data_IF_144114593983
#
_entry.id   IF_144114593983
#
_cell.length_a   1.000
_cell.length_b   1.000
_cell.length_c   1.000
_cell.angle_alpha   90.00
_cell.angle_beta   90.00
_cell.angle_gamma   90.00
#
_symmetry.space_group_name_H-M   'P 1'
#
loop_
_entity.id
_entity.type
_entity.pdbx_description
1 polymer ?
#
# COMPACT_ATOMS: atom_id res chain seq x y z
N UNK A 1 -15.74 9.26 -1.16
CA UNK A 1 -14.96 8.26 -0.23
C UNK A 1 -16.44 7.52 0.85
N UNK A 2 -17.58 8.08 0.96
CA UNK A 2 -18.83 7.05 1.78
C UNK A 2 -19.39 6.48 1.03
N UNK A 3 -18.89 5.58 0.97
CA UNK A 3 -19.62 4.58 0.11
C UNK A 3 -20.97 4.17 0.36
N UNK A 4 -20.62 3.29 1.47
CA UNK A 4 -21.19 2.00 2.61
C UNK A 4 -21.44 2.35 3.78
N UNK A 5 -22.91 2.71 5.04
CA UNK A 5 -22.55 2.48 5.90
C UNK A 5 -22.34 1.22 6.81
N UNK A 6 -21.46 1.09 8.10
CA UNK A 6 -20.99 -0.10 8.07
C UNK A 6 -22.27 -0.76 8.86
N UNK A 7 -22.41 -2.27 8.57
CA UNK A 7 -21.08 -3.19 8.18
C UNK A 7 -21.00 -3.23 6.83
N UNK A 8 -22.16 -2.89 5.78
CA UNK A 8 -22.13 -3.36 4.47
C UNK A 8 -23.68 -2.56 3.81
N UNK A 9 -23.71 -1.46 4.46
CA UNK A 9 -25.39 -1.21 4.11
C UNK A 9 -24.79 0.50 2.44
N UNK A 10 -25.47 -0.21 1.52
CA UNK A 10 -25.16 0.85 0.63
C UNK A 10 -25.70 2.08 1.19
N UNK A 11 -24.73 3.68 0.90
CA UNK A 11 -25.35 4.55 1.66
C UNK A 11 -26.55 5.15 1.48
N UNK A 12 -26.81 4.92 0.01
CA UNK A 12 -28.17 5.72 -0.41
C UNK A 12 -29.75 4.63 0.12
N UNK A 13 -29.08 3.26 0.45
CA UNK A 13 -30.35 2.60 0.94
C UNK A 13 -30.31 3.31 2.66
N UNK A 14 -29.41 3.41 3.50
CA UNK A 14 -29.54 4.00 4.59
C UNK A 14 -29.77 5.25 5.07
N UNK A 15 -29.69 5.87 4.22
CA UNK A 15 -29.85 7.71 3.88
C UNK A 15 -30.98 7.88 2.83
N UNK A 16 -31.70 7.49 2.44
CA UNK A 16 -32.21 7.52 0.93
C UNK A 16 -33.70 8.54 1.38
N UNK A 17 -34.18 8.20 2.68
CA UNK A 17 -35.23 8.80 3.22
C UNK A 17 -34.95 10.28 3.80
N UNK A 18 -34.08 10.72 3.91
CA UNK A 18 -33.03 11.85 4.08
C UNK A 18 -32.73 13.01 3.40
N UNK A 19 -32.48 12.40 1.82
CA UNK A 19 -32.54 13.16 0.96
C UNK A 19 -33.52 13.90 0.68
N UNK A 20 -33.88 15.32 0.65
CA UNK A 20 -34.25 15.98 0.22
C UNK A 20 -34.72 16.09 -1.01
N UNK A 21 -36.01 16.00 -1.47
CA UNK A 21 -36.59 16.15 -2.96
C UNK A 21 -36.29 17.42 -3.58
N UNK A 22 -36.10 18.20 -3.01
CA UNK A 22 -36.23 19.53 -3.02
C UNK A 22 -35.12 20.52 -3.78
N UNK A 23 -35.32 20.86 -4.84
CA UNK A 23 -34.10 21.67 -5.12
C UNK A 23 -33.00 21.95 -4.41
N UNK A 24 -32.07 22.09 -3.99
CA UNK A 24 -31.33 22.54 -3.10
C UNK A 24 -31.40 24.08 -3.08
N UNK A 25 -32.07 24.68 -2.72
CA UNK A 25 -32.04 26.54 -2.75
C UNK A 25 -31.16 26.67 -1.51
N UNK A 26 -30.22 25.28 -1.06
CA UNK A 26 -28.82 25.66 -0.45
C UNK A 26 -28.27 27.23 -1.29
N UNK A 27 -27.68 28.41 -1.06
CA UNK A 27 -27.45 29.53 -1.13
C UNK A 27 -26.05 28.57 -1.74
N UNK A 28 -25.93 29.30 -2.74
CA UNK A 28 -24.56 28.77 -3.38
C UNK A 28 -23.28 29.66 -2.58
N UNK A 29 -22.34 29.22 -1.70
CA UNK A 29 -21.43 29.83 -0.99
C UNK A 29 -21.40 31.14 -1.65
N UNK A 30 -21.85 32.36 -1.32
CA UNK A 30 -21.55 33.74 -1.50
C UNK A 30 -20.31 33.99 -1.00
N UNK A 31 -19.29 34.58 -1.72
CA UNK A 31 -18.24 35.11 -1.94
C UNK A 31 -17.36 35.28 0.06
N UNK A 32 -18.01 35.07 1.16
CA UNK A 32 -17.96 35.71 2.11
C UNK A 32 -17.79 35.11 3.45
N UNK A 33 -16.43 34.48 3.23
CA UNK A 33 -16.36 34.07 4.82
C UNK A 33 -16.73 32.35 4.99
N UNK A 34 -15.53 31.67 5.53
CA UNK A 34 -15.16 30.11 5.90
C UNK A 34 -16.45 29.11 5.82
N UNK A 35 -17.29 28.97 4.33
CA UNK A 35 -17.76 27.66 3.86
C UNK A 35 -16.62 27.03 3.31
N UNK A 36 -15.77 26.32 3.33
CA UNK A 36 -15.03 25.59 2.52
C UNK A 36 -15.24 23.96 2.50
N UNK A 37 -14.96 23.11 1.70
CA UNK A 37 -14.54 21.14 2.69
C UNK A 37 -14.05 21.05 3.89
N UNK A 38 -14.67 20.35 4.10
CA UNK A 38 -14.50 19.87 5.71
C UNK A 38 -12.65 19.09 5.39
N UNK A 39 -11.87 19.80 6.61
CA UNK A 39 -10.42 19.15 6.66
C UNK A 39 -10.52 17.63 7.09
N UNK A 40 -9.98 17.17 6.28
CA UNK A 40 -9.32 15.47 6.21
C UNK A 40 -8.21 14.97 7.03
N UNK A 41 -8.14 14.58 7.87
CA UNK A 41 -6.80 13.59 8.46
C UNK A 41 -6.10 12.29 7.96
N UNK A 42 -4.93 12.08 7.41
CA UNK A 42 -4.96 10.49 6.91
C UNK A 42 -4.55 9.42 8.23
N UNK A 43 -4.76 8.11 8.48
CA UNK A 43 -3.98 7.90 9.12
C UNK A 43 -3.98 6.31 8.51
N UNK A 44 -2.46 6.22 8.27
CA UNK A 44 -2.04 5.18 7.31
C UNK A 44 -2.18 3.65 7.89
N UNK A 45 -2.92 2.51 7.58
CA UNK A 45 -2.91 1.57 8.01
C UNK A 45 -2.28 0.20 7.66
N UNK A 46 -1.26 -0.04 8.02
CA UNK A 46 -0.63 -1.56 7.45
C UNK A 46 -1.53 -2.70 7.21
N UNK A 47 -1.90 -3.61 6.69
CA UNK A 47 -2.62 -4.93 6.40
C UNK A 47 -1.51 -5.80 7.45
N UNK A 48 -1.90 -5.96 8.63
CA UNK A 48 -1.31 -7.13 9.32
C UNK A 48 -2.07 -8.28 8.99
N UNK A 49 -1.66 -9.14 8.55
CA UNK A 49 -2.15 -10.19 7.85
C UNK A 49 -1.80 -11.34 9.65
N UNK A 50 -2.36 -11.84 10.18
CA UNK A 50 -2.06 -12.21 11.04
C UNK A 50 -1.70 -13.99 11.34
N UNK A 51 -1.36 -14.09 10.04
CA UNK A 51 -0.78 -15.62 9.63
C UNK A 51 0.20 -15.35 8.80
N UNK A 52 1.01 -14.50 8.38
CA UNK A 52 2.01 -14.59 7.52
C UNK A 52 3.71 -15.12 8.47
N UNK A 53 3.78 -16.29 8.32
CA UNK A 53 4.88 -16.57 8.82
C UNK A 53 6.03 -16.47 6.92
N UNK A 54 5.33 -15.93 6.41
CA UNK A 54 5.69 -15.59 4.94
C UNK A 54 6.85 -14.50 5.43
N UNK A 55 7.67 -14.54 4.70
CA UNK A 55 9.04 -13.32 4.91
C UNK A 55 8.18 -11.70 3.94
N UNK A 56 8.94 -10.85 4.43
CA UNK A 56 7.87 -9.68 4.20
C UNK A 56 8.67 -9.21 2.85
N UNK A 57 9.71 -9.52 2.30
CA UNK A 57 10.38 -9.37 1.32
C UNK A 57 11.26 -10.67 0.69
N UNK A 58 11.19 -10.86 -0.48
CA UNK A 58 12.70 -11.66 -0.70
C UNK A 58 14.05 -10.94 0.10
N UNK A 59 14.47 -10.17 -0.07
CA UNK A 59 15.44 -9.38 0.19
C UNK A 59 15.40 -10.03 2.13
N UNK A 60 14.47 -10.31 2.95
CA UNK A 60 15.02 -11.07 4.28
C UNK A 60 15.32 -12.48 4.03
N UNK A 61 15.56 -13.31 2.75
CA UNK A 61 15.69 -15.08 2.18
C UNK A 61 17.53 -14.84 2.11
N UNK A 62 17.92 -13.33 1.76
CA UNK A 62 19.27 -13.48 1.44
C UNK A 62 20.38 -14.04 2.15
N UNK A 63 21.33 -15.04 1.86
CA UNK A 63 22.45 -15.54 2.50
C UNK A 63 23.10 -14.45 3.21
N UNK A 64 23.46 -13.21 3.22
CA UNK A 64 23.82 -11.93 3.21
C UNK A 64 23.53 -10.87 3.25
N UNK A 65 23.75 -9.69 4.32
CA UNK A 65 23.94 -8.44 3.98
C UNK A 65 23.93 -7.45 2.96
N UNK A 66 23.35 -6.62 1.86
CA UNK A 66 24.14 -5.65 0.81
C UNK A 66 25.51 -5.38 1.04
N UNK A 67 25.95 -5.09 2.44
CA UNK A 67 27.43 -4.72 2.91
C UNK A 67 28.17 -5.68 2.75
N UNK A 68 27.75 -6.89 3.64
CA UNK A 68 28.82 -8.36 3.31
C UNK A 68 28.83 -8.65 1.84
N UNK A 69 28.01 -8.76 0.87
CA UNK A 69 28.26 -8.57 -0.41
C UNK A 69 28.60 -7.35 -1.29
N UNK A 70 28.97 -6.68 -0.72
CA UNK A 70 29.96 -5.14 -1.26
C UNK A 70 31.23 -5.65 -1.04
N UNK A 71 31.85 -6.15 0.32
CA UNK A 71 32.99 -6.27 0.92
C UNK A 71 33.51 -7.70 -0.20
N UNK A 72 32.43 -8.57 -0.11
CA UNK A 72 32.53 -9.64 -0.83
C UNK A 72 33.68 -9.55 -2.92
N UNK A 73 32.68 -8.43 -3.11
CA UNK A 73 33.44 -8.39 -4.82
C UNK A 73 33.63 -7.43 -5.07
N UNK A 74 34.81 -7.01 -3.78
CA UNK A 74 36.16 -6.13 -3.93
C UNK A 74 36.83 -6.67 -3.84
N UNK A 75 36.59 -8.32 -3.42
CA UNK A 75 37.56 -9.37 -3.21
C UNK A 75 37.70 -10.31 -4.39
N UNK A 76 36.54 -10.71 -4.62
CA UNK A 76 36.54 -11.50 -5.78
C UNK A 76 35.86 -11.12 -7.44
N UNK A 77 36.49 -11.89 -8.07
CA UNK A 77 36.14 -11.30 -9.65
C UNK A 77 34.91 -11.76 -10.01
N UNK A 78 33.96 -11.22 -10.94
CA UNK A 78 32.46 -11.44 -11.61
C UNK A 78 32.98 -13.05 -11.96
N UNK A 79 33.66 -13.54 -12.46
CA UNK A 79 33.54 -14.60 -13.55
C UNK A 79 33.54 -15.89 -11.98
N UNK A 80 34.62 -15.82 -11.08
CA UNK A 80 33.98 -16.27 -9.72
C UNK A 80 32.77 -16.99 -9.31
N UNK A 81 32.33 -15.46 -8.74
CA UNK A 81 30.89 -15.46 -8.76
C UNK A 81 29.92 -16.32 -9.52
N UNK A 82 30.27 -15.78 -11.12
CA UNK A 82 29.33 -16.46 -11.67
C UNK A 82 29.70 -18.10 -12.13
N UNK A 83 30.77 -18.30 -12.14
CA UNK A 83 31.06 -19.83 -12.05
C UNK A 83 30.71 -20.88 -10.58
N UNK A 84 30.64 -20.25 -9.71
CA UNK A 84 29.78 -20.67 -8.32
C UNK A 84 28.38 -20.86 -8.37
N UNK A 85 27.92 -20.39 -9.17
CA UNK A 85 26.45 -19.86 -9.51
C UNK A 85 26.18 -21.08 -10.73
N UNK A 86 27.06 -21.99 -11.45
CA UNK A 86 26.96 -22.78 -12.47
C UNK A 86 26.94 -24.22 -11.80
N UNK A 87 25.80 -25.28 -11.68
CA UNK A 87 25.75 -26.61 -11.42
C UNK A 87 26.24 -27.13 -12.63
N UNK A 88 27.34 -28.03 -12.04
CA UNK A 88 28.72 -29.31 -12.83
C UNK A 88 26.85 -30.35 -13.64
N UNK A 89 25.72 -29.68 -13.11
CA UNK A 89 24.60 -30.76 -13.63
C UNK A 89 24.09 -30.15 -14.99
N UNK A 90 24.42 -28.92 -15.38
CA UNK A 90 23.57 -28.28 -16.57
C UNK A 90 23.91 -28.69 -18.10
N UNK A 91 24.92 -29.76 -18.13
CA UNK A 91 25.02 -30.38 -19.55
C UNK A 91 25.14 -31.51 -19.30
N UNK A 92 23.37 -32.26 -19.77
CA UNK A 92 23.21 -32.72 -20.70
C UNK A 92 22.09 -32.59 -21.28
#
# INVERSE_FOLDING_TARGET
PLKYLYPDIPKDKAFGKHYSSQPCEVARPTERGDKGYVPSVFIPISTIRSDSTEPQSPSDLLPMSPSVYAVLRENLSPATIETAMKSPYSAE
#
